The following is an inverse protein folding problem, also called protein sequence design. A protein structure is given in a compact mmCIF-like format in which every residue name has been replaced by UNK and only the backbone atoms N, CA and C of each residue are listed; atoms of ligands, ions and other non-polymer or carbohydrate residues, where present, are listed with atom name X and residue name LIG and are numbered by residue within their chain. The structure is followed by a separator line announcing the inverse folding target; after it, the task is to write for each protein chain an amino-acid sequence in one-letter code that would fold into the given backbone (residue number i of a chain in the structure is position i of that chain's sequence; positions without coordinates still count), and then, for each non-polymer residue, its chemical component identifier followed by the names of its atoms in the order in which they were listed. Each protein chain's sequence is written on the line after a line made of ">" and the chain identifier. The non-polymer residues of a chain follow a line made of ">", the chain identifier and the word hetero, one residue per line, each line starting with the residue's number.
data_IF_328088793840
#
_entry.id   IF_328088793840
#
_cell.length_a   1.000
_cell.length_b   1.000
_cell.length_c   1.000
_cell.angle_alpha   90.00
_cell.angle_beta   90.00
_cell.angle_gamma   90.00
#
_symmetry.space_group_name_H-M   'P 1'
#
loop_
_entity.id
_entity.type
_entity.pdbx_description
1 polymer ?
#
# COMPACT_ATOMS: atom_id res chain seq x y z
N UNK A 1 18.25 -1.92 17.94
CA UNK A 1 18.56 -2.79 16.93
C UNK A 1 19.62 -2.17 15.64
N UNK A 2 20.67 -2.82 15.15
CA UNK A 2 21.56 -3.01 14.02
C UNK A 2 20.96 -3.61 12.83
N UNK A 3 21.04 -2.68 11.68
CA UNK A 3 20.84 -2.84 10.23
C UNK A 3 21.49 -2.62 9.37
N UNK A 4 21.19 -3.04 7.93
CA UNK A 4 21.93 -2.54 6.81
C UNK A 4 20.92 -2.29 6.19
N UNK A 5 20.92 -1.01 5.30
CA UNK A 5 19.83 -0.61 4.24
C UNK A 5 20.94 -0.67 2.97
N UNK A 6 20.05 -1.23 2.01
CA UNK A 6 20.20 -1.19 0.52
C UNK A 6 19.31 -1.19 -0.55
N UNK A 7 19.35 -1.10 -1.78
CA UNK A 7 17.67 -0.85 -2.17
C UNK A 7 17.55 -1.90 -2.75
N UNK A 8 16.67 -2.39 -2.93
CA UNK A 8 16.01 -4.23 -3.87
C UNK A 8 15.75 -3.89 -5.30
N UNK A 9 16.26 -5.65 -5.63
CA UNK A 9 15.84 -5.54 -6.95
C UNK A 9 14.41 -5.64 -7.23
N UNK A 10 14.08 -5.16 -8.36
CA UNK A 10 12.57 -5.27 -9.11
C UNK A 10 11.64 -6.77 -8.37
N UNK A 11 12.39 -8.13 -8.61
CA UNK A 11 12.17 -9.53 -8.63
C UNK A 11 12.06 -9.99 -6.99
N UNK A 12 13.24 -9.31 -5.87
CA UNK A 12 12.96 -9.43 -4.70
C UNK A 12 11.44 -8.63 -4.04
N UNK A 13 11.40 -6.97 -4.58
CA UNK A 13 10.73 -6.33 -4.13
C UNK A 13 9.59 -7.48 -4.93
N UNK A 14 9.43 -8.09 -5.63
CA UNK A 14 7.53 -8.30 -5.88
C UNK A 14 7.78 -9.52 -4.96
N UNK A 15 8.17 -10.40 -4.74
CA UNK A 15 8.88 -11.56 -3.46
C UNK A 15 8.12 -11.36 -2.33
N UNK A 16 8.66 -10.26 -2.13
CA UNK A 16 8.02 -9.91 -0.28
C UNK A 16 6.83 -9.29 -0.69
N UNK A 17 6.31 -8.87 -1.93
CA UNK A 17 4.27 -8.41 -2.06
C UNK A 17 3.97 -9.36 -2.44
N UNK A 18 4.75 -10.43 -2.41
CA UNK A 18 3.49 -11.76 -2.88
C UNK A 18 3.64 -12.77 -1.75
N UNK A 19 4.63 -12.53 -0.86
CA UNK A 19 4.93 -13.39 0.26
C UNK A 19 4.30 -12.72 1.75
N UNK A 20 4.34 -11.61 2.05
CA UNK A 20 3.68 -10.58 2.91
C UNK A 20 1.87 -10.69 2.80
N UNK A 21 1.74 -11.50 3.81
CA UNK A 21 0.20 -11.34 3.95
C UNK A 21 -0.44 -10.00 4.26
N UNK A 22 -0.02 -8.68 4.63
CA UNK A 22 0.08 -7.60 5.60
C UNK A 22 0.14 -6.80 3.49
N UNK A 23 0.85 -7.08 2.65
CA UNK A 23 1.00 -6.72 1.73
C UNK A 23 -0.58 -6.41 0.19
N UNK A 24 -0.25 -4.73 0.15
CA UNK A 24 -1.16 -4.52 -0.81
C UNK A 24 -1.06 -4.28 -2.13
N UNK A 25 -1.65 -4.02 -3.44
CA UNK A 25 -1.51 -3.50 -4.80
C UNK A 25 -0.57 -2.20 -4.69
N UNK A 26 -0.80 -1.21 -3.76
CA UNK A 26 -0.01 -0.08 -3.76
C UNK A 26 1.73 -0.01 -3.02
N UNK A 27 1.92 -1.54 -2.38
CA UNK A 27 3.10 -1.94 -2.10
C UNK A 27 3.82 -2.49 -3.13
N UNK A 28 2.83 -2.43 -4.14
CA UNK A 28 4.26 -3.56 -5.58
C UNK A 28 5.10 -2.43 -6.41
N UNK A 29 5.57 -2.71 -7.05
CA UNK A 29 6.56 -2.37 -7.84
C UNK A 29 5.60 -1.59 -9.26
N UNK A 30 4.78 -2.24 -9.54
CA UNK A 30 3.82 -1.90 -10.60
C UNK A 30 3.22 -0.76 -10.57
N UNK A 31 2.41 -0.38 -9.10
CA UNK A 31 2.44 0.86 -8.90
C UNK A 31 3.38 2.05 -9.01
N UNK A 32 4.81 1.90 -8.53
CA UNK A 32 5.99 2.73 -8.32
C UNK A 32 5.99 3.05 -9.83
N UNK A 33 5.98 1.78 -10.70
CA UNK A 33 6.22 2.46 -12.10
C UNK A 33 5.63 3.31 -12.72
N UNK A 34 3.83 2.83 -12.13
CA UNK A 34 2.84 4.27 -12.84
C UNK A 34 3.64 5.67 -12.56
N UNK A 35 3.59 5.85 -11.50
CA UNK A 35 4.23 7.12 -10.88
C UNK A 35 5.51 7.70 -11.57
N UNK A 36 6.75 6.58 -11.16
CA UNK A 36 8.12 6.92 -12.20
C UNK A 36 7.54 8.03 -13.59
N UNK A 37 6.60 7.18 -14.35
CA UNK A 37 6.34 7.19 -16.04
C UNK A 37 5.53 8.28 -15.88
N UNK A 38 4.50 8.78 -14.90
CA UNK A 38 3.68 10.06 -14.93
C UNK A 38 4.08 11.32 -14.07
N UNK A 39 4.67 10.87 -13.21
CA UNK A 39 5.11 11.80 -11.90
C UNK A 39 6.66 11.92 -11.54
N UNK A 40 7.39 11.05 -12.49
CA UNK A 40 8.63 11.45 -12.21
C UNK A 40 9.50 10.84 -10.83
N UNK A 41 8.38 10.25 -10.18
CA UNK A 41 8.97 9.94 -8.46
C UNK A 41 9.74 8.02 -9.09
N UNK A 42 11.18 8.29 -8.62
CA UNK A 42 12.41 6.91 -9.07
C UNK A 42 11.30 6.30 -8.05
N UNK A 43 11.32 4.81 -8.16
CA UNK A 43 10.99 3.56 -7.22
C UNK A 43 12.66 3.72 -6.41
N UNK A 44 12.60 3.33 -5.44
CA UNK A 44 13.52 3.05 -4.55
C UNK A 44 13.11 1.93 -3.03
N UNK A 45 13.19 0.87 -3.62
CA UNK A 45 12.82 -0.41 -2.93
C UNK A 45 13.67 -0.41 -1.21
N UNK A 46 13.32 0.16 -0.37
CA UNK A 46 14.47 0.38 0.57
C UNK A 46 14.29 -1.30 1.56
N UNK A 47 15.11 -2.02 1.16
CA UNK A 47 15.44 -3.50 2.09
C UNK A 47 16.35 -2.83 3.45
N UNK A 48 15.80 -3.26 4.69
CA UNK A 48 16.60 -3.30 5.65
C UNK A 48 16.71 -4.70 6.45
N UNK A 49 18.00 -4.97 6.47
CA UNK A 49 18.57 -6.59 6.72
C UNK A 49 18.80 -6.26 8.34
N UNK A 50 18.49 -6.95 9.42
CA UNK A 50 18.45 -6.90 10.48
C UNK A 50 19.91 -7.62 11.05
N UNK A 51 20.00 -7.32 12.29
CA UNK A 51 20.97 -8.30 12.70
C UNK A 51 20.62 -9.48 13.48
N UNK A 52 19.61 -9.53 13.78
CA UNK A 52 18.60 -10.53 14.28
C UNK A 52 18.21 -11.81 12.76
N UNK A 53 18.52 -11.33 11.95
CA UNK A 53 18.10 -12.06 10.18
C UNK A 53 17.49 -11.55 10.02
N UNK A 54 16.23 -10.90 10.35
CA UNK A 54 14.48 -10.63 9.75
C UNK A 54 14.61 -9.32 8.84
N UNK A 55 13.78 -9.29 7.51
CA UNK A 55 13.78 -8.50 6.50
C UNK A 55 12.59 -7.48 6.63
N UNK A 56 13.17 -6.19 6.24
CA UNK A 56 12.05 -5.93 6.00
C UNK A 56 12.61 -4.58 4.68
N UNK A 57 11.16 -4.87 4.30
CA UNK A 57 11.21 -3.93 2.78
C UNK A 57 10.16 -2.67 3.58
N UNK A 58 10.67 -2.01 2.69
CA UNK A 58 9.76 -0.23 2.48
C UNK A 58 10.02 -0.14 1.42
N UNK A 59 8.84 -0.15 0.55
CA UNK A 59 8.84 0.42 -0.51
C UNK A 59 8.83 1.77 -0.56
N UNK A 60 9.46 2.66 -1.02
CA UNK A 60 9.97 3.78 -1.45
C UNK A 60 9.54 4.76 -2.64
N UNK A 61 9.46 5.84 -2.77
CA UNK A 61 9.68 6.43 -4.43
C UNK A 61 10.35 8.02 -3.71
N UNK A 62 11.77 8.43 -4.84
CA UNK A 62 12.05 9.18 -4.39
C UNK A 62 11.45 10.63 -5.66
N UNK A 63 11.46 11.32 -5.28
CA UNK A 63 11.11 12.85 -5.94
C UNK A 63 12.08 13.96 -5.27
N UNK A 64 13.19 13.68 -6.76
CA UNK A 64 14.36 15.07 -6.10
C UNK A 64 13.26 16.12 -6.18
N UNK A 65 13.76 17.11 -5.24
CA UNK A 65 14.09 18.97 -5.42
C UNK A 65 14.77 19.21 -5.08
N UNK A 66 14.63 20.66 -5.37
CA UNK A 66 15.89 21.69 -5.87
C UNK A 66 17.56 21.55 -4.53
N UNK A 67 16.82 21.30 -3.32
CA UNK A 67 17.98 21.30 -2.26
C UNK A 67 17.78 19.76 -1.48
N UNK A 68 16.76 18.75 -1.71
CA UNK A 68 16.21 17.71 -0.86
C UNK A 68 15.62 16.80 -1.69
N UNK A 69 16.11 15.52 -1.16
CA UNK A 69 15.24 14.32 -1.63
C UNK A 69 14.02 14.09 -0.70
N UNK A 70 13.10 13.83 -1.55
CA UNK A 70 11.55 13.78 -0.94
C UNK A 70 11.33 11.99 -1.03
N UNK A 71 11.48 11.28 0.11
CA UNK A 71 10.87 9.80 0.04
C UNK A 71 9.64 9.58 0.74
N UNK A 72 9.14 8.95 -0.39
CA UNK A 72 7.44 8.61 -0.54
C UNK A 72 7.01 7.40 -0.34
N UNK A 73 6.75 6.34 0.66
CA UNK A 73 6.13 5.63 0.85
C UNK A 73 4.56 5.13 0.06
N UNK A 74 3.74 5.94 -0.07
CA UNK A 74 2.56 5.31 -1.05
C UNK A 74 2.51 6.91 -2.24
N UNK A 75 2.74 6.68 -3.01
CA UNK A 75 2.91 7.67 -4.35
C UNK A 75 1.26 7.80 -4.71
N UNK A 76 0.45 8.95 -4.34
CA UNK A 76 -0.69 9.11 -4.58
C UNK A 76 -1.92 8.81 -3.15
N UNK A 77 -1.29 9.15 -2.14
CA UNK A 77 -1.90 8.81 -0.70
C UNK A 77 -2.53 7.64 -0.49
N UNK A 78 -2.69 6.68 -1.27
CA UNK A 78 -2.85 5.09 -0.85
C UNK A 78 -2.14 4.71 0.34
N UNK A 79 -2.11 3.06 0.37
CA UNK A 79 -1.98 2.61 1.45
C UNK A 79 -0.38 2.37 1.29
N UNK A 80 0.75 2.49 1.90
CA UNK A 80 2.11 2.12 2.30
C UNK A 80 2.96 1.47 3.59
N UNK A 81 4.16 1.80 3.48
CA UNK A 81 4.49 1.46 5.56
C UNK A 81 5.43 0.34 4.58
N UNK A 82 5.91 -0.29 5.59
CA UNK A 82 6.86 -1.73 5.82
C UNK A 82 5.40 -3.25 5.23
N UNK A 83 6.47 -3.76 4.73
CA UNK A 83 6.39 -5.20 4.46
C UNK A 83 7.20 -6.09 4.35
N UNK A 84 6.90 -7.25 5.02
CA UNK A 84 8.04 -8.58 5.50
C UNK A 84 7.23 -9.59 5.41
N UNK A 85 8.37 -10.74 5.30
CA UNK A 85 7.49 -12.00 5.74
C UNK A 85 7.71 -12.65 6.48
N UNK A 86 8.15 -12.05 7.74
CA UNK A 86 8.89 -12.25 9.11
C UNK A 86 7.86 -11.40 10.15
N UNK A 87 7.82 -12.14 10.79
CA UNK A 87 6.99 -11.74 11.89
C UNK A 87 7.98 -10.13 12.68
N UNK A 88 7.62 -9.15 13.04
CA UNK A 88 8.11 -8.18 13.53
C UNK A 88 7.54 -7.58 14.82
N UNK A 89 8.75 -7.23 15.30
CA UNK A 89 8.45 -6.59 16.79
C UNK A 89 8.28 -4.50 16.95
N UNK A 90 7.80 -4.33 17.87
CA UNK A 90 7.89 -3.18 17.89
C UNK A 90 9.26 -2.36 17.46
N UNK A 91 10.36 -2.85 18.21
CA UNK A 91 11.44 -2.15 17.95
C UNK A 91 12.32 -2.25 16.61
N UNK A 92 11.83 -2.89 15.40
CA UNK A 92 12.17 -3.11 14.42
C UNK A 92 11.15 -2.17 13.65
N UNK A 93 10.36 -1.59 13.89
CA UNK A 93 9.54 -0.86 12.85
C UNK A 93 9.93 0.53 13.38
N UNK A 94 10.41 0.80 15.05
CA UNK A 94 10.95 1.92 15.28
C UNK A 94 12.18 1.90 14.61
N UNK A 95 13.07 1.26 14.52
CA UNK A 95 14.24 1.34 13.94
C UNK A 95 14.25 2.24 12.54
N UNK A 96 13.53 1.59 12.15
CA UNK A 96 12.96 2.13 10.35
C UNK A 96 12.04 3.60 10.74
N UNK A 97 11.88 3.68 11.72
CA UNK A 97 11.49 4.93 11.39
C UNK A 97 11.94 6.35 12.17
N UNK A 98 12.86 6.21 12.85
CA UNK A 98 14.49 6.87 13.59
C UNK A 98 15.35 6.76 12.06
N UNK A 99 15.56 5.60 11.49
CA UNK A 99 16.50 6.02 9.93
C UNK A 99 15.22 6.87 9.19
N UNK A 100 14.23 6.79 8.76
CA UNK A 100 12.68 7.71 8.02
C UNK A 100 13.40 9.54 8.63
N UNK A 101 12.87 9.38 9.55
CA UNK A 101 13.73 10.83 10.58
C UNK A 101 14.71 11.48 9.97
N UNK A 102 15.60 10.82 9.67
CA UNK A 102 17.00 11.77 9.08
C UNK A 102 16.55 11.74 7.39
N UNK A 103 15.84 11.53 6.81
CA UNK A 103 15.07 12.36 5.09
C UNK A 103 13.91 12.81 5.78
N UNK A 104 13.98 13.46 4.68
CA UNK A 104 12.64 14.52 3.93
C UNK A 104 11.77 13.17 3.83
N UNK A 105 10.59 12.68 4.34
CA UNK A 105 9.59 11.70 3.96
C UNK A 105 7.77 12.08 3.77
N UNK A 106 7.58 10.99 3.22
CA UNK A 106 5.89 11.00 3.46
C UNK A 106 5.83 9.65 3.57
N UNK A 107 5.14 9.17 5.16
CA UNK A 107 5.14 7.68 5.37
C UNK A 107 3.34 7.86 5.39
N UNK A 108 2.35 7.10 4.34
CA UNK A 108 1.67 6.15 4.68
C UNK A 108 1.99 5.36 5.28
N UNK A 109 0.94 4.72 5.98
CA UNK A 109 0.64 3.24 7.07
C UNK A 109 -0.26 2.19 6.55
N UNK A 110 0.27 1.17 6.57
CA UNK A 110 -0.49 0.04 6.42
C UNK A 110 -1.94 -0.10 7.35
N UNK A 111 -2.57 -0.01 6.89
CA UNK A 111 -3.69 -0.26 7.65
C UNK A 111 -4.02 -2.00 8.00
N UNK A 112 -3.53 -2.95 7.55
CA UNK A 112 -3.41 -4.13 7.81
C UNK A 112 -2.69 -4.67 8.37
N UNK A 113 -1.51 -3.39 9.13
CA UNK A 113 -0.52 -3.92 10.19
C UNK A 113 -1.05 -3.11 11.43
N UNK A 114 -0.79 -4.18 12.37
CA UNK A 114 -0.72 -3.66 13.98
C UNK A 114 0.15 -2.79 14.11
N UNK A 115 1.37 -2.89 13.57
CA UNK A 115 2.77 -2.46 14.01
C UNK A 115 2.47 -1.20 13.62
N UNK A 116 1.63 -0.66 13.20
CA UNK A 116 1.11 0.81 12.31
C UNK A 116 0.92 1.98 13.77
N UNK A 117 0.24 1.06 14.94
CA UNK A 117 -0.07 2.31 15.68
C UNK A 117 1.29 2.20 17.13
N UNK A 118 2.32 1.76 16.83
CA UNK A 118 3.45 2.12 17.20
C UNK A 118 4.08 3.40 16.94
N UNK A 119 3.72 4.23 16.01
CA UNK A 119 4.33 4.95 14.92
C UNK A 119 3.44 6.16 15.12
N UNK A 120 4.00 7.54 15.65
CA UNK A 120 3.24 8.81 15.54
C UNK A 120 2.67 9.01 14.00
N UNK A 121 1.24 9.06 14.13
CA UNK A 121 0.48 9.63 12.40
C UNK A 121 -0.52 10.30 13.11
N UNK A 122 -1.04 10.85 11.60
CA UNK A 122 -2.23 11.75 11.92
C UNK A 122 -2.89 10.88 11.57
N UNK A 123 -4.26 11.15 12.07
CA UNK A 123 -5.38 10.40 12.26
C UNK A 123 -6.28 10.21 10.60
N UNK A 124 -6.20 8.81 10.20
CA UNK A 124 -6.91 8.36 8.57
C UNK A 124 -7.50 6.90 8.97
N UNK A 125 -8.63 7.14 7.76
CA UNK A 125 -9.39 5.93 8.17
C UNK A 125 -9.71 5.24 6.58
N UNK A 126 -9.59 3.80 6.26
CA UNK A 126 -9.99 3.12 5.62
C UNK A 126 -11.16 1.99 5.81
N UNK A 127 -12.09 1.86 5.08
CA UNK A 127 -13.47 0.58 5.10
C UNK A 127 -12.94 -0.52 4.35
N UNK A 128 -12.93 -1.28 5.03
CA UNK A 128 -12.80 -2.99 4.58
C UNK A 128 -13.94 -3.88 4.63
N UNK A 129 -14.27 -4.32 3.09
CA UNK A 129 -15.41 -5.12 3.28
C UNK A 129 -14.51 -6.70 3.50
N UNK A 130 -14.53 -7.20 4.70
CA UNK A 130 -14.12 -8.77 4.15
C UNK A 130 -14.66 -9.75 3.10
N UNK A 131 -13.97 -10.00 2.41
CA UNK A 131 -14.61 -10.89 1.34
C UNK A 131 -14.43 -12.64 1.49
N UNK A 132 -13.86 -12.77 2.71
CA UNK A 132 -13.24 -14.31 3.17
C UNK A 132 -14.96 -15.25 3.43
N UNK A 133 -16.26 -14.64 2.69
CA UNK A 133 -17.65 -15.19 3.15
C UNK A 133 -18.22 -15.05 1.97
N UNK A 134 -19.17 -15.70 1.78
CA UNK A 134 -20.08 -16.15 0.52
C UNK A 134 -20.83 -14.14 -0.27
N UNK A 135 -20.68 -13.70 -0.62
CA UNK A 135 -21.50 -12.33 -1.48
C UNK A 135 -22.54 -12.70 -0.49
N UNK A 136 -23.61 -13.42 -0.74
CA UNK A 136 -25.15 -13.21 -0.46
C UNK A 136 -24.47 -13.07 1.43
N UNK A 137 -23.93 -13.74 2.02
CA UNK A 137 -23.54 -13.72 2.82
C UNK A 137 -23.31 -12.48 3.48
N UNK A 138 -22.43 -11.87 3.08
CA UNK A 138 -21.74 -10.19 3.05
C UNK A 138 -23.02 -9.24 2.85
N UNK A 139 -23.85 -9.28 2.12
CA UNK A 139 -25.42 -8.77 1.74
C UNK A 139 -26.32 -9.00 2.47
N UNK A 140 -26.44 -9.92 3.01
CA UNK A 140 -27.51 -10.07 4.48
C UNK A 140 -27.01 -9.15 5.52
N UNK A 141 -25.93 -9.08 5.50
CA UNK A 141 -25.52 -7.07 6.85
C UNK A 141 -25.85 -6.20 6.35
N UNK A 142 -25.92 -5.76 4.97
CA UNK A 142 -26.51 -4.66 4.51
C UNK A 142 -27.54 -3.92 5.08
N UNK A 143 -27.68 -2.66 5.51
CA UNK A 143 -28.60 -1.68 5.78
C UNK A 143 -29.22 -1.86 4.91
N UNK A 144 -30.91 -2.43 5.23
CA UNK A 144 -31.89 -2.26 4.22
C UNK A 144 -32.05 -1.08 3.33
N UNK A 145 -31.73 -0.08 3.63
CA UNK A 145 -31.59 1.23 2.78
C UNK A 145 -30.50 1.04 1.87
N UNK A 146 -29.38 0.78 1.80
CA UNK A 146 -28.60 0.09 1.11
C UNK A 146 -29.26 -1.09 -0.12
N UNK A 147 -29.66 -1.71 0.29
CA UNK A 147 -30.66 -2.89 -0.16
C UNK A 147 -31.87 -2.13 -1.26
N UNK A 148 -32.26 -1.09 -0.83
CA UNK A 148 -33.69 -0.17 -1.55
C UNK A 148 -32.45 0.46 -3.30
N UNK A 149 -31.99 0.51 -2.59
CA UNK A 149 -30.95 1.33 -3.79
C UNK A 149 -30.47 0.31 -4.78
N UNK A 150 -29.95 -0.75 -4.34
CA UNK A 150 -29.27 -1.59 -5.07
C UNK A 150 -31.10 -2.30 -6.07
N UNK A 151 -31.73 -2.79 -5.44
CA UNK A 151 -33.06 -2.87 -6.30
C UNK A 151 -33.82 -2.04 -7.46
N UNK A 152 -33.80 -0.68 -6.60
CA UNK A 152 -34.17 0.32 -7.56
C UNK A 152 -33.01 0.45 -8.78
N UNK A 153 -31.75 0.55 -8.96
CA UNK A 153 -30.93 0.62 -9.83
C UNK A 153 -30.99 -0.87 -10.86
N UNK A 154 -31.83 -1.75 -10.44
CA UNK A 154 -32.18 -3.30 -11.27
C UNK A 154 -33.61 -2.90 -11.60
N UNK A 155 -34.32 -2.20 -11.49
CA UNK A 155 -35.63 -2.27 -12.00
C UNK A 155 -35.53 -1.08 -12.91
N UNK A 156 -34.36 -0.02 -12.96
CA UNK A 156 -34.40 1.01 -13.98
C UNK A 156 -33.55 0.61 -15.19
N UNK A 157 -33.20 -0.75 -15.00
CA UNK A 157 -32.46 -1.35 -16.00
C UNK A 157 -30.70 -0.89 -16.39
N UNK A 158 -30.46 -0.53 -15.29
CA UNK A 158 -28.67 -0.86 -15.23
C UNK A 158 -28.15 -1.49 -15.31
N UNK A 159 -27.04 -1.61 -16.36
CA UNK A 159 -26.18 -2.37 -17.02
C UNK A 159 -24.60 -2.14 -15.82
N UNK A 160 -23.98 -3.05 -15.71
CA UNK A 160 -22.30 -2.94 -15.60
C UNK A 160 -21.69 -4.00 -16.46
N UNK A 161 -20.27 -3.09 -17.38
CA UNK A 161 -19.64 -3.90 -18.12
C UNK A 161 -18.26 -3.35 -17.73
N UNK A 162 -17.20 -4.69 -17.97
CA UNK A 162 -16.15 -4.51 -17.56
C UNK A 162 -15.34 -3.51 -19.05
N UNK A 163 -15.12 -2.79 -18.72
CA UNK A 163 -13.96 -2.47 -19.98
C UNK A 163 -12.22 -2.74 -20.34
N UNK A 164 -12.17 -3.29 -21.22
CA UNK A 164 -11.16 -4.41 -21.54
C UNK A 164 -10.26 -3.62 -22.24
N UNK A 165 -10.58 -2.48 -23.10
CA UNK A 165 -9.52 -2.07 -23.95
C UNK A 165 -9.76 -0.33 -23.32
N UNK A 166 -8.41 0.35 -23.56
CA UNK A 166 -7.73 1.61 -23.09
C UNK A 166 -8.76 2.60 -23.78
N UNK A 167 -9.27 2.16 -25.40
CA UNK A 167 -9.85 2.87 -25.97
C UNK A 167 -11.44 3.39 -25.52
N UNK A 168 -11.87 2.32 -24.78
CA UNK A 168 -13.01 2.50 -24.19
C UNK A 168 -12.93 3.36 -23.05
N UNK A 169 -11.85 3.53 -22.45
CA UNK A 169 -11.35 4.33 -21.15
C UNK A 169 -11.57 5.84 -21.60
N UNK A 170 -11.06 6.24 -22.92
CA UNK A 170 -10.47 7.72 -23.66
C UNK A 170 -12.20 8.04 -23.99
N UNK A 171 -12.70 7.18 -24.32
CA UNK A 171 -14.43 7.86 -24.97
C UNK A 171 -15.24 8.25 -23.98
N UNK A 172 -14.75 7.96 -22.41
CA UNK A 172 -15.43 8.44 -21.50
C UNK A 172 -15.13 9.71 -20.43
#
# INVERSE_FOLDING_TARGET
>A
MRFSVREAGFEEWREFTEKSEKATFFHTPEWFQVWERYMGIKPFPALFEFDDGKKILLPLGIRRKKTYKLFISSPGGTYGGWISTDELSSEHVFSIFEWLKRHYFILRLNPYDELQHRIPAEHDITQVIPLDERFEDIERKWKQSIMRKVRKAEREGVRVRKMEEEKGWREY
#
